data_IF_513322181653
#
_entry.id   IF_513322181653
#
_cell.length_a   1.000
_cell.length_b   1.000
_cell.length_c   1.000
_cell.angle_alpha   90.00
_cell.angle_beta   90.00
_cell.angle_gamma   90.00
#
_symmetry.space_group_name_H-M   'P 1'
#
loop_
_entity.id
_entity.type
_entity.pdbx_description
1 polymer ?
#
# COMPACT_ATOMS: atom_id res chain seq x y z
N UNK A 1 17.09 -9.68 -4.28
CA UNK A 1 17.16 -9.41 -5.46
C UNK A 1 16.45 -8.37 -5.92
N UNK A 2 15.09 -8.76 -6.27
CA UNK A 2 14.04 -7.97 -6.56
C UNK A 2 12.98 -7.05 -5.50
N UNK A 3 12.98 -8.37 -4.63
CA UNK A 3 12.56 -7.78 -3.18
C UNK A 3 13.02 -6.68 -2.03
N UNK A 4 14.40 -6.18 -2.41
CA UNK A 4 14.86 -4.92 -1.93
C UNK A 4 14.27 -4.01 -2.50
N UNK A 5 14.55 -3.39 -3.49
CA UNK A 5 13.99 -2.85 -4.59
C UNK A 5 13.00 -2.42 -4.04
N UNK A 6 11.65 -3.30 -3.99
CA UNK A 6 10.18 -3.33 -3.49
C UNK A 6 10.31 -2.47 -2.73
N UNK A 7 10.99 -3.70 -1.40
CA UNK A 7 11.18 -2.90 0.22
C UNK A 7 11.47 -1.22 0.31
N UNK A 8 12.60 -0.88 -1.04
CA UNK A 8 13.52 0.50 -0.93
C UNK A 8 12.03 1.62 -0.96
N UNK A 9 11.12 1.13 -2.25
CA UNK A 9 10.44 1.79 -3.14
C UNK A 9 9.40 2.00 -1.79
N UNK A 10 8.57 1.19 -1.55
CA UNK A 10 7.66 0.99 -0.68
C UNK A 10 8.08 1.84 0.95
N UNK A 11 9.51 1.83 1.48
CA UNK A 11 9.67 2.85 2.34
C UNK A 11 9.64 4.24 1.73
N UNK A 12 10.35 4.43 0.33
CA UNK A 12 10.32 5.93 0.27
C UNK A 12 8.71 6.16 0.47
N UNK A 13 8.12 5.58 -0.08
CA UNK A 13 6.44 5.66 -0.41
C UNK A 13 5.95 5.85 1.17
N UNK A 14 6.16 5.43 1.85
CA UNK A 14 6.10 5.31 3.23
C UNK A 14 6.52 6.54 4.00
N UNK A 15 7.64 6.92 3.89
CA UNK A 15 8.12 8.02 4.32
C UNK A 15 7.25 9.32 3.69
N UNK A 16 7.33 8.96 2.40
CA UNK A 16 6.31 10.59 2.09
C UNK A 16 4.92 10.88 2.58
N UNK A 17 4.01 9.59 3.13
CA UNK A 17 3.16 10.09 3.02
C UNK A 17 2.75 10.03 4.71
N UNK A 18 3.99 9.72 5.29
CA UNK A 18 4.47 9.70 6.80
C UNK A 18 5.07 11.81 6.79
N UNK A 19 5.55 11.51 5.86
CA UNK A 19 5.75 13.51 6.02
C UNK A 19 5.06 14.14 5.34
N UNK A 20 3.77 14.41 4.70
CA UNK A 20 2.99 14.67 3.82
C UNK A 20 1.75 14.49 4.86
N UNK A 21 1.11 13.44 5.23
CA UNK A 21 -0.23 12.89 5.64
C UNK A 21 -0.22 12.57 7.17
N UNK A 22 1.14 12.52 8.02
CA UNK A 22 1.09 11.75 8.93
C UNK A 22 0.94 10.61 9.05
N UNK A 23 0.78 9.52 8.11
CA UNK A 23 0.59 8.10 8.06
C UNK A 23 1.38 7.35 8.42
N UNK A 24 1.38 6.22 8.85
CA UNK A 24 2.12 4.97 9.09
C UNK A 24 1.78 3.91 8.13
N UNK A 25 2.66 3.55 7.28
CA UNK A 25 2.49 2.97 6.32
C UNK A 25 2.57 1.30 7.00
N UNK A 26 2.41 0.46 7.08
CA UNK A 26 2.61 -0.86 7.01
C UNK A 26 2.20 -1.75 5.82
N UNK A 27 3.74 -2.65 5.73
CA UNK A 27 3.06 -3.57 4.43
C UNK A 27 3.79 -4.78 5.08
N UNK A 28 2.75 -6.02 4.68
CA UNK A 28 3.10 -7.61 5.08
C UNK A 28 4.23 -7.82 3.94
N UNK A 29 4.84 -9.12 4.13
CA UNK A 29 5.48 -10.00 3.37
C UNK A 29 5.12 -10.46 2.54
N UNK A 30 3.90 -10.62 2.39
CA UNK A 30 3.36 -11.09 1.18
C UNK A 30 3.21 -10.24 0.11
N UNK A 31 3.07 -8.72 0.41
CA UNK A 31 2.55 -7.92 -0.73
C UNK A 31 4.07 -7.30 -1.33
N UNK A 32 5.00 -7.89 -0.82
CA UNK A 32 6.63 -7.59 -1.63
C UNK A 32 6.60 -9.08 -2.29
N UNK A 33 6.47 -9.94 -2.15
CA UNK A 33 6.34 -11.43 -2.85
C UNK A 33 5.25 -11.23 -4.08
N UNK A 34 3.88 -10.67 -3.95
CA UNK A 34 3.06 -10.25 -5.15
C UNK A 34 3.57 -9.22 -6.22
N UNK A 35 4.12 -8.00 -5.69
CA UNK A 35 4.62 -7.46 -6.47
C UNK A 35 5.87 -7.64 -7.01
N UNK A 36 6.65 -8.52 -6.57
CA UNK A 36 7.78 -9.29 -7.31
C UNK A 36 7.14 -10.36 -8.64
N UNK A 37 6.35 -11.15 -8.03
CA UNK A 37 5.39 -12.30 -9.01
C UNK A 37 4.92 -11.22 -10.35
N UNK A 38 4.19 -10.33 -9.55
CA UNK A 38 3.11 -9.48 -10.71
C UNK A 38 4.72 -8.61 -11.85
N UNK A 39 5.82 -8.13 -11.17
CA UNK A 39 6.88 -8.07 -12.23
C UNK A 39 8.03 -8.84 -12.70
N UNK A 40 7.50 -9.74 -12.11
CA UNK A 40 7.92 -11.36 -13.17
C UNK A 40 7.03 -11.94 -14.33
N UNK A 41 5.97 -11.93 -14.34
CA UNK A 41 4.97 -12.08 -15.61
C UNK A 41 5.16 -11.21 -16.69
N UNK A 42 4.36 -9.91 -16.02
CA UNK A 42 5.01 -8.80 -17.04
C UNK A 42 6.33 -8.49 -17.66
N UNK A 43 6.41 -9.04 -19.60
CA UNK A 43 7.76 -8.94 -19.80
C UNK A 43 8.32 -7.38 -20.25
N UNK A 44 7.95 -6.03 -19.04
CA UNK A 44 8.98 -5.08 -18.98
C UNK A 44 9.27 -4.93 -17.82
N UNK A 45 9.90 -5.68 -17.02
CA UNK A 45 10.77 -5.83 -16.03
C UNK A 45 10.70 -4.53 -14.80
N UNK A 46 11.52 -3.88 -14.48
CA UNK A 46 11.82 -3.12 -13.47
C UNK A 46 11.21 -1.69 -13.13
N UNK A 47 10.77 -1.69 -14.64
CA UNK A 47 9.91 -0.24 -14.82
C UNK A 47 8.54 -0.35 -14.00
N UNK A 48 7.91 -1.53 -14.20
CA UNK A 48 6.37 -1.63 -13.86
C UNK A 48 6.41 -1.90 -12.70
N UNK A 49 7.35 -1.91 -11.89
CA UNK A 49 7.44 -1.90 -10.52
C UNK A 49 6.97 -0.14 -10.29
N UNK A 50 7.90 0.36 -10.67
CA UNK A 50 7.67 1.84 -10.21
C UNK A 50 6.26 2.57 -10.94
N UNK A 51 5.92 2.10 -11.95
CA UNK A 51 4.31 2.21 -12.98
C UNK A 51 3.36 1.93 -11.92
N UNK A 52 3.30 0.18 -11.09
CA UNK A 52 2.24 -0.34 -10.32
C UNK A 52 2.46 0.66 -9.11
N UNK A 53 3.63 1.06 -8.50
CA UNK A 53 3.41 2.06 -7.39
C UNK A 53 3.26 2.98 -7.28
N UNK A 54 3.84 4.01 -8.31
CA UNK A 54 2.99 5.35 -8.33
C UNK A 54 1.90 5.53 -9.25
N UNK A 55 1.55 4.76 -10.00
CA UNK A 55 0.25 4.91 -10.56
C UNK A 55 -0.88 4.43 -10.15
N UNK A 56 -0.62 3.17 -9.08
CA UNK A 56 -1.95 2.39 -8.48
C UNK A 56 -2.13 2.57 -7.42
N UNK A 57 -0.71 1.75 -6.60
CA UNK A 57 -0.63 2.50 -4.53
C UNK A 57 -0.86 3.55 -4.17
N UNK A 58 0.36 4.76 -5.17
CA UNK A 58 -0.09 6.04 -4.41
C UNK A 58 -1.13 6.99 -4.43
N UNK A 59 -1.57 6.91 -5.85
CA UNK A 59 -3.28 7.38 -5.67
C UNK A 59 -4.29 6.59 -4.79
N UNK A 60 -4.04 5.50 -4.95
CA UNK A 60 -5.48 4.57 -3.93
C UNK A 60 -4.81 4.85 -2.58
N UNK A 61 -3.91 4.89 -1.98
CA UNK A 61 -3.55 4.98 -0.67
C UNK A 61 -3.91 6.62 -0.52
N UNK A 62 -3.80 7.58 -1.27
CA UNK A 62 -4.11 8.64 -1.15
C UNK A 62 -5.19 8.90 -1.27
N UNK A 63 -6.20 8.12 -1.66
CA UNK A 63 -7.65 8.49 -1.62
C UNK A 63 -8.12 7.92 -0.46
N UNK A 64 -7.87 6.88 0.21
CA UNK A 64 -8.19 5.92 1.16
C UNK A 64 -7.85 7.19 3.03
N UNK A 65 -6.65 7.24 2.89
CA UNK A 65 -6.03 8.65 3.43
C UNK A 65 -7.54 9.56 4.04
N UNK A 66 -7.84 10.10 2.57
CA UNK A 66 -8.34 11.21 2.25
C UNK A 66 -10.07 11.21 2.97
N UNK A 67 -10.50 10.06 2.37
CA UNK A 67 -11.77 9.18 3.37
C UNK A 67 -11.41 9.21 4.62
N UNK A 68 -10.67 8.43 4.87
CA UNK A 68 -10.45 8.28 6.49
C UNK A 68 -10.29 9.56 7.35
N UNK A 69 -9.36 10.66 6.47
CA UNK A 69 -9.60 11.78 7.24
C UNK A 69 -11.09 12.47 7.15
N UNK A 70 -11.60 12.13 6.52
CA UNK A 70 -13.18 12.97 6.27
C UNK A 70 -14.22 11.99 7.50
N UNK A 71 -14.02 10.22 7.65
CA UNK A 71 -14.61 9.91 8.82
C UNK A 71 -14.09 9.87 10.05
N UNK A 72 -13.13 11.29 10.47
CA UNK A 72 -12.97 11.39 11.95
C UNK A 72 -12.11 10.71 12.37
N UNK A 73 -11.40 9.34 11.82
CA UNK A 73 -11.17 8.35 12.32
C UNK A 73 -9.75 8.55 12.78
N UNK A 74 -8.58 8.69 14.04
CA UNK A 74 -7.82 8.52 14.68
C UNK A 74 -6.55 7.85 14.05
N UNK A 75 -7.01 6.65 13.02
CA UNK A 75 -6.25 5.25 13.07
C UNK A 75 -5.11 6.31 12.03
N UNK A 76 -3.75 6.50 12.18
CA UNK A 76 -2.80 7.11 11.36
C UNK A 76 -1.84 5.95 10.74
N UNK A 77 -2.36 4.54 10.99
CA UNK A 77 -1.90 3.32 10.42
C UNK A 77 -2.60 2.77 9.46
N UNK A 78 -1.82 2.33 8.57
CA UNK A 78 -2.22 1.82 7.13
C UNK A 78 -1.79 0.38 6.84
N UNK A 79 -2.09 -0.37 6.97
CA UNK A 79 -1.60 -1.79 6.71
C UNK A 79 -1.88 -1.98 5.45
N UNK A 80 -1.06 -2.53 4.83
CA UNK A 80 -1.08 -3.24 2.94
C UNK A 80 -1.07 -4.64 3.85
N UNK A 81 -1.67 -5.37 3.03
CA UNK A 81 -2.08 -7.02 3.18
C UNK A 81 -2.13 -7.68 1.77
N UNK A 82 -2.04 -8.99 1.02
CA UNK A 82 -2.88 -9.67 -0.19
C UNK A 82 -3.62 -10.28 0.52
N UNK A 83 -4.74 -10.24 -0.32
CA UNK A 83 -6.40 -11.11 -0.41
C UNK A 83 -5.93 -12.07 -1.01
N UNK A 84 -6.79 -14.06 -1.26
CA UNK A 84 -6.12 -14.70 -1.45
C UNK A 84 -6.30 -14.73 -2.71
N UNK A 85 -7.12 -13.93 -3.45
CA UNK A 85 -6.95 -13.80 -4.72
C UNK A 85 -5.81 -13.53 -5.52
N UNK A 86 -5.08 -13.06 -5.06
CA UNK A 86 -3.52 -11.98 -5.02
C UNK A 86 -3.87 -10.54 -5.15
N UNK A 87 -4.97 -9.82 -4.53
CA UNK A 87 -5.38 -8.65 -4.87
C UNK A 87 -4.56 -7.71 -3.86
N UNK A 88 -3.96 -6.50 -3.89
CA UNK A 88 -3.91 -6.21 -2.77
C UNK A 88 -5.16 -5.09 -1.92
N UNK A 89 -5.17 -5.53 -0.46
CA UNK A 89 -5.90 -5.37 0.30
C UNK A 89 -5.12 -4.19 1.47
N UNK A 90 -5.93 -3.12 1.75
CA UNK A 90 -6.09 -2.21 2.45
C UNK A 90 -7.14 -1.93 3.67
N UNK A 91 -6.05 -1.78 4.58
CA UNK A 91 -7.11 -1.67 6.09
C UNK A 91 -6.13 -0.89 7.16
N UNK A 92 -6.62 -0.16 7.55
CA UNK A 92 -6.48 0.86 8.65
C UNK A 92 -6.70 0.45 9.93
N UNK A 93 -6.07 0.34 10.41
CA UNK A 93 -5.88 0.06 12.06
C UNK A 93 -7.19 1.07 12.79
N UNK A 94 -8.37 0.89 12.32
CA UNK A 94 -9.10 1.58 13.16
C UNK A 94 -10.26 0.47 14.28
N UNK A 95 -9.58 0.78 15.57
CA UNK A 95 -10.76 0.57 16.31
C UNK A 95 -11.92 1.04 16.07
N UNK A 96 -12.58 1.26 15.25
CA UNK A 96 -14.24 1.32 14.82
C UNK A 96 -15.03 0.34 13.79
N UNK A 97 -15.35 -0.94 14.77
CA UNK A 97 -16.47 -1.54 14.70
C UNK A 97 -17.65 -0.78 13.83
N UNK A 98 -17.18 -0.55 12.82
CA UNK A 98 -18.51 -0.18 11.67
C UNK A 98 -19.10 -0.93 10.62
N UNK A 99 -20.46 -2.23 11.87
CA UNK A 99 -21.47 -2.70 11.10
C UNK A 99 -21.92 -2.05 9.63
N UNK A 100 -22.14 -2.82 8.67
CA UNK A 100 -21.56 -2.58 6.73
C UNK A 100 -23.57 -2.61 6.84
N UNK A 101 -24.61 -2.09 6.56
CA UNK A 101 -25.66 -2.50 6.89
C UNK A 101 -26.70 -3.47 5.88
#
# INVERSE_FOLDING_TARGET
ALSDIVKLKLSQLARRLQEQQKVSLVYQEAVIEQITQRCTEVETGARNIDHILNRTLLPQIASEVLVQMSQGSVSNTLEIGVGETGEFTFKFANSVENSEK
#
